data_IF_092011293031
#
_entry.id   IF_092011293031
#
_cell.length_a   1.000
_cell.length_b   1.000
_cell.length_c   1.000
_cell.angle_alpha   90.00
_cell.angle_beta   90.00
_cell.angle_gamma   90.00
#
_symmetry.space_group_name_H-M   'P 1'
#
loop_
_entity.id
_entity.type
_entity.pdbx_description
1 polymer ?
#
# COMPACT_ATOMS: atom_id res chain seq x y z
N UNK A 1 8.14 0.15 -2.27
CA UNK A 1 8.43 -1.46 -1.82
C UNK A 1 9.22 -1.59 -0.78
N UNK A 2 8.36 -2.77 0.02
CA UNK A 2 8.98 -2.65 1.41
C UNK A 2 10.71 -2.99 1.10
N UNK A 3 11.84 -1.92 1.82
CA UNK A 3 13.28 -2.39 1.63
C UNK A 3 13.87 -3.63 2.82
N UNK A 4 12.79 -4.05 3.56
CA UNK A 4 12.90 -5.05 4.50
C UNK A 4 12.50 -6.69 3.68
N UNK A 5 11.55 -6.41 3.17
CA UNK A 5 11.26 -7.65 2.58
C UNK A 5 11.43 -7.71 0.87
N UNK A 6 11.80 -7.05 0.48
CA UNK A 6 12.00 -7.07 -1.05
C UNK A 6 10.93 -6.82 -1.74
N UNK A 7 9.89 -6.70 -1.37
CA UNK A 7 8.41 -6.97 -2.07
C UNK A 7 7.58 -5.82 -2.19
N UNK A 8 6.54 -5.68 -2.97
CA UNK A 8 5.73 -4.51 -3.09
C UNK A 8 4.70 -4.20 -1.84
N UNK A 9 4.04 -2.90 -1.77
CA UNK A 9 2.80 -2.90 -0.41
C UNK A 9 1.61 -3.58 -1.11
N UNK A 10 1.44 -3.54 -2.12
CA UNK A 10 0.30 -4.49 -3.37
C UNK A 10 0.33 -6.05 -2.68
N UNK A 11 1.45 -6.49 -3.15
CA UNK A 11 2.45 -8.49 -3.09
C UNK A 11 2.12 -8.64 -1.30
N UNK A 12 2.77 -7.53 -0.32
CA UNK A 12 2.45 -7.87 0.95
C UNK A 12 1.06 -7.69 1.97
N UNK A 13 -0.10 -7.23 0.72
CA UNK A 13 -1.14 -7.14 1.13
C UNK A 13 -2.02 -6.30 2.10
N UNK A 14 -0.67 -5.08 2.39
CA UNK A 14 -0.90 -4.02 3.53
C UNK A 14 -2.03 -2.86 2.66
N UNK A 15 -2.23 -2.80 1.81
CA UNK A 15 -3.52 -1.86 1.12
C UNK A 15 -4.61 -2.66 1.50
N UNK A 16 -5.33 -2.17 2.52
CA UNK A 16 -6.91 -2.60 2.73
C UNK A 16 -7.97 -2.25 2.29
N UNK A 17 -8.16 -0.90 1.91
CA UNK A 17 -9.13 -0.23 1.21
C UNK A 17 -8.82 0.94 0.05
N UNK A 18 -9.21 1.08 -1.13
CA UNK A 18 -8.87 2.29 -2.10
C UNK A 18 -10.30 2.77 -2.31
N UNK A 19 -10.40 4.10 -1.74
CA UNK A 19 -12.23 4.53 -2.36
C UNK A 19 -11.54 5.63 -3.05
N UNK A 20 -12.10 6.06 -4.04
CA UNK A 20 -12.17 6.74 -4.98
C UNK A 20 -13.13 7.75 -4.91
N UNK A 21 -13.25 9.12 -4.74
CA UNK A 21 -13.92 10.16 -4.82
C UNK A 21 -13.75 10.90 -6.06
N UNK A 22 -14.78 12.16 -6.36
CA UNK A 22 -14.78 12.94 -7.45
C UNK A 22 -13.59 13.58 -7.06
N UNK A 23 -13.06 14.01 -6.49
CA UNK A 23 -12.52 14.55 -5.83
C UNK A 23 -11.08 14.65 -5.21
N UNK A 24 -11.02 13.15 -4.59
CA UNK A 24 -9.86 12.89 -3.75
C UNK A 24 -9.81 11.42 -3.40
N UNK A 25 -9.04 11.00 -3.35
CA UNK A 25 -9.00 9.72 -2.74
C UNK A 25 -8.75 8.87 -1.95
N UNK A 26 -9.11 8.04 -0.94
CA UNK A 26 -8.81 7.98 0.29
C UNK A 26 -7.65 6.05 0.33
N UNK A 27 -6.77 6.00 1.20
CA UNK A 27 -5.79 4.72 1.00
C UNK A 27 -6.17 4.13 2.16
N UNK A 28 -6.52 3.24 2.58
CA UNK A 28 -6.35 2.25 3.97
C UNK A 28 -5.21 1.73 3.64
N UNK A 29 -4.17 1.96 4.72
CA UNK A 29 -3.08 0.87 4.51
C UNK A 29 -2.49 0.10 6.19
N UNK A 30 -2.26 -0.92 6.28
CA UNK A 30 -1.57 -1.35 6.92
C UNK A 30 -0.09 -1.78 7.19
N UNK A 31 0.49 -1.99 8.64
CA UNK A 31 2.41 -2.01 8.55
C UNK A 31 2.29 -3.79 8.94
N UNK A 32 3.66 -4.02 8.31
CA UNK A 32 3.81 -5.63 8.13
C UNK A 32 4.53 -5.19 10.37
N UNK A 33 4.73 -4.63 10.53
CA UNK A 33 5.23 -4.12 12.05
C UNK A 33 4.80 -2.57 12.14
N UNK A 34 4.14 -2.68 13.58
CA UNK A 34 3.31 -1.49 13.96
C UNK A 34 4.26 -0.10 14.28
N UNK A 35 5.54 -0.61 14.46
CA UNK A 35 6.32 0.17 14.93
C UNK A 35 7.58 0.43 13.98
N UNK A 36 7.42 0.45 12.37
CA UNK A 36 8.38 0.26 11.57
C UNK A 36 9.38 1.95 11.50
N UNK A 37 10.05 2.40 11.59
CA UNK A 37 10.63 3.61 11.65
C UNK A 37 10.67 4.17 9.85
N UNK A 38 10.22 3.12 8.85
CA UNK A 38 10.44 3.31 7.50
C UNK A 38 8.91 3.35 7.24
N UNK A 39 7.95 2.94 8.24
CA UNK A 39 6.56 2.94 7.85
C UNK A 39 5.73 4.67 7.55
N UNK A 40 6.07 5.54 8.26
CA UNK A 40 5.83 7.02 7.60
C UNK A 40 6.20 7.29 6.50
N UNK A 41 7.54 6.90 5.59
CA UNK A 41 8.42 7.10 4.65
C UNK A 41 7.41 6.19 3.52
N UNK A 42 7.27 4.77 3.84
CA UNK A 42 6.62 3.84 3.19
C UNK A 42 5.12 4.58 2.64
N UNK A 43 4.23 5.36 3.50
CA UNK A 43 3.16 5.17 3.38
C UNK A 43 3.22 6.65 2.47
N UNK A 44 3.90 7.70 2.87
CA UNK A 44 4.44 8.78 1.57
C UNK A 44 4.81 8.83 0.66
N UNK A 45 5.25 7.27 0.58
CA UNK A 45 6.19 7.05 -1.34
C UNK A 45 4.88 6.57 -1.71
N UNK A 46 4.32 5.46 -1.18
CA UNK A 46 2.58 5.23 -1.42
C UNK A 46 1.38 6.65 -2.23
N UNK A 47 1.32 6.81 -1.14
CA UNK A 47 0.92 8.43 -1.10
C UNK A 47 0.66 9.25 -2.45
N UNK A 48 2.61 9.98 -2.67
CA UNK A 48 3.20 10.43 -3.79
C UNK A 48 2.08 9.43 -5.38
N UNK A 49 2.65 8.13 -5.53
CA UNK A 49 2.42 7.18 -6.51
C UNK A 49 1.15 7.63 -6.93
N UNK A 50 0.14 7.01 -5.64
CA UNK A 50 -1.36 7.00 -6.17
C UNK A 50 -1.69 8.71 -6.45
N UNK A 51 -1.33 9.95 -6.03
CA UNK A 51 -1.66 10.80 -6.46
C UNK A 51 -1.45 11.17 -7.85
N UNK A 52 -0.15 10.84 -8.26
CA UNK A 52 0.38 10.89 -9.67
C UNK A 52 -0.43 9.99 -10.96
N UNK A 53 -0.56 8.47 -10.31
CA UNK A 53 -1.54 7.52 -11.19
C UNK A 53 -3.22 7.88 -11.32
N UNK A 54 -3.58 8.41 -9.86
CA UNK A 54 -5.03 9.16 -9.94
C UNK A 54 -5.28 11.13 -10.35
N UNK A 55 -4.27 11.18 -10.53
CA UNK A 55 -4.32 12.79 -10.72
C UNK A 55 -5.12 13.51 -9.88
N UNK A 56 -5.24 13.45 -8.88
CA UNK A 56 -6.34 13.14 -7.48
C UNK A 56 -5.46 13.81 -6.15
N UNK A 57 -5.53 14.46 -4.98
CA UNK A 57 -5.48 14.18 -3.71
C UNK A 57 -5.59 12.97 -3.48
N UNK A 58 -4.65 12.23 -2.14
CA UNK A 58 -4.82 11.11 -1.37
C UNK A 58 -4.57 11.16 -0.72
N UNK A 59 -5.45 11.05 0.34
CA UNK A 59 -5.20 10.37 1.94
C UNK A 59 -5.45 9.22 2.25
N UNK A 60 -3.81 9.48 3.24
CA UNK A 60 -3.67 7.80 3.66
C UNK A 60 -4.31 7.52 5.07
N UNK A 61 -4.68 6.69 5.26
CA UNK A 61 -5.58 6.23 6.58
C UNK A 61 -4.54 4.65 6.57
N UNK A 62 -3.70 4.62 8.42
CA UNK A 62 -3.42 3.81 9.17
C UNK A 62 -4.63 2.98 9.54
N UNK A 63 -4.78 1.33 8.96
CA UNK A 63 -5.48 0.84 9.85
C UNK A 63 -5.03 0.13 10.90
N UNK A 64 -5.91 -0.14 12.05
CA UNK A 64 -5.86 -0.64 13.14
C UNK A 64 -5.52 -2.52 13.15
N UNK A 65 -5.73 -2.87 12.45
CA UNK A 65 -5.55 -4.33 11.90
C UNK A 65 -3.90 -5.02 11.86
N UNK A 66 -3.82 -5.79 12.49
CA UNK A 66 -2.59 -6.37 12.54
C UNK A 66 -2.11 -7.19 11.26
N UNK A 67 -1.02 -7.45 10.53
CA UNK A 67 -0.69 -7.96 9.31
C UNK A 67 -0.75 -9.23 10.01
N UNK A 68 -0.70 -10.03 9.03
CA UNK A 68 -0.21 -11.67 9.11
C UNK A 68 -0.12 -12.56 7.41
N UNK A 69 1.35 -13.31 7.74
CA UNK A 69 1.60 -13.66 6.39
C UNK A 69 0.30 -14.62 5.24
N UNK A 70 -0.33 -14.95 5.97
CA UNK A 70 -1.66 -14.76 5.03
C UNK A 70 -2.47 -13.65 4.32
N UNK A 71 -1.82 -12.73 4.40
CA UNK A 71 -2.73 -11.12 3.72
C UNK A 71 -1.64 -11.09 2.41
N UNK A 72 -0.39 -11.87 2.37
CA UNK A 72 0.85 -11.82 0.91
C UNK A 72 -0.46 -12.45 0.23
N UNK A 73 -0.49 -11.93 -1.17
CA UNK A 73 -0.98 -12.49 -2.20
C UNK A 73 0.41 -13.50 -2.45
N UNK A 74 0.06 -15.01 -3.01
CA UNK A 74 1.22 -15.84 -2.85
C UNK A 74 1.79 -15.75 -4.39
N UNK A 75 0.60 -14.98 -5.26
CA UNK A 75 0.53 -14.66 -6.77
C UNK A 75 1.58 -13.65 -6.97
N UNK A 76 3.13 -13.76 -8.07
CA UNK A 76 3.91 -12.45 -8.12
C UNK A 76 2.95 -11.52 -9.35
N UNK A 77 3.66 -10.64 -8.87
CA UNK A 77 2.81 -9.64 -10.08
C UNK A 77 2.54 -9.30 -11.46
N UNK A 78 2.67 -10.90 -12.26
CA UNK A 78 2.31 -11.15 -13.18
C UNK A 78 0.06 -11.08 -13.22
N UNK A 79 0.18 -11.50 -12.30
CA UNK A 79 -1.60 -10.91 -12.52
C UNK A 79 -1.91 -9.87 -12.73
N UNK A 80 -1.21 -9.20 -11.93
CA UNK A 80 -1.73 -7.81 -11.66
C UNK A 80 -1.12 -6.92 -12.87
N UNK A 81 -0.45 -7.58 -14.18
CA UNK A 81 -0.11 -7.14 -14.86
C UNK A 81 1.14 -6.06 -15.00
N UNK A 82 1.95 -6.11 -13.62
CA UNK A 82 3.41 -5.42 -13.03
C UNK A 82 3.89 -5.99 -13.82
N UNK A 83 4.24 -7.02 -14.20
CA UNK A 83 6.08 -7.82 -14.66
C UNK A 83 5.80 -7.68 -16.41
N UNK A 84 5.21 -6.90 -17.01
CA UNK A 84 5.43 -6.19 -18.25
C UNK A 84 5.12 -5.18 -18.70
#
# INVERSE_FOLDING_TARGET
MDPELGLSIVQLGMIRNVEIQEKSASIRMILTTPFCPYGPALMENARQKAEKALSLPVVMEMGDEAWDQSMMDEDTGADWGLLY
#
